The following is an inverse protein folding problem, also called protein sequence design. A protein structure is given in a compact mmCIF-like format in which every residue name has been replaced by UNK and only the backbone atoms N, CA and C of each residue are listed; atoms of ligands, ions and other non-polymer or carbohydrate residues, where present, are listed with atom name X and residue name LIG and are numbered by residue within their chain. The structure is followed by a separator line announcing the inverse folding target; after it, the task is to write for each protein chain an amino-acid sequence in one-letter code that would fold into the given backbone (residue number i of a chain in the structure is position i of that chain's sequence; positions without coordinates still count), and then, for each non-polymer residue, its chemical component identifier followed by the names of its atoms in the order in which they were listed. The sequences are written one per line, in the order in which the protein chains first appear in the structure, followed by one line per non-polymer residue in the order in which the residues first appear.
data_IF_704607801617
#
_entry.id   IF_704607801617
#
_cell.length_a   1.000
_cell.length_b   1.000
_cell.length_c   1.000
_cell.angle_alpha   90.00
_cell.angle_beta   90.00
_cell.angle_gamma   90.00
#
_symmetry.space_group_name_H-M   'P 1'
#
loop_
_entity.id
_entity.type
_entity.pdbx_description
1 polymer ?
#
# COMPACT_ATOMS: atom_id res chain seq x y z
N UNK A 1 -27.29 -12.60 20.60
CA UNK A 1 -27.05 -11.43 19.49
C UNK A 1 -26.29 -11.75 18.72
N UNK A 2 -27.15 -11.63 17.36
CA UNK A 2 -26.62 -11.81 15.81
C UNK A 2 -25.00 -11.37 15.42
N UNK A 3 -24.05 -11.57 15.49
CA UNK A 3 -23.11 -10.48 14.68
C UNK A 3 -23.33 -10.71 13.34
N UNK A 4 -23.70 -9.40 13.22
CA UNK A 4 -24.16 -9.56 11.63
C UNK A 4 -22.63 -9.49 11.26
N UNK A 5 -22.88 -9.92 9.93
CA UNK A 5 -21.28 -10.31 8.80
C UNK A 5 -20.98 -9.30 8.21
N UNK A 6 -19.39 -8.88 8.48
CA UNK A 6 -19.16 -7.76 8.29
C UNK A 6 -19.40 -7.45 6.71
N UNK A 7 -19.40 -6.52 6.46
CA UNK A 7 -19.92 -6.24 5.37
C UNK A 7 -18.93 -4.95 4.47
N UNK A 8 -18.77 -5.34 3.23
CA UNK A 8 -17.65 -4.98 2.68
C UNK A 8 -17.44 -3.69 2.21
N UNK A 9 -16.43 -2.87 2.13
CA UNK A 9 -15.89 -1.84 2.14
C UNK A 9 -16.02 -1.48 0.82
N UNK A 10 -16.88 0.48 0.63
CA UNK A 10 -17.07 0.64 -0.31
C UNK A 10 -15.55 0.92 -0.66
N UNK A 11 -15.79 1.51 -2.19
CA UNK A 11 -14.86 1.59 -3.17
C UNK A 11 -14.19 3.22 -2.48
N UNK A 12 -15.04 4.25 -2.47
CA UNK A 12 -15.13 5.36 -1.67
C UNK A 12 -14.20 5.76 -0.39
N UNK A 13 -14.27 4.70 0.25
CA UNK A 13 -13.68 4.64 1.67
C UNK A 13 -12.81 3.73 1.62
N UNK A 14 -12.16 3.12 0.61
CA UNK A 14 -11.04 2.23 -0.13
C UNK A 14 -10.14 3.64 -0.31
N UNK A 15 -10.68 4.25 -1.30
CA UNK A 15 -9.87 5.51 -1.74
C UNK A 15 -8.83 6.40 -1.04
N UNK A 16 -10.10 6.93 -0.08
CA UNK A 16 -9.86 7.85 1.30
C UNK A 16 -9.05 6.94 2.21
N UNK A 17 -8.62 5.96 2.07
CA UNK A 17 -8.14 5.20 3.16
C UNK A 17 -6.66 5.18 2.40
N UNK A 18 -6.29 4.67 1.43
CA UNK A 18 -5.19 5.17 0.37
C UNK A 18 -4.53 6.26 0.45
N UNK A 19 -5.55 7.07 -0.03
CA UNK A 19 -5.02 8.84 0.03
C UNK A 19 -4.44 9.03 1.49
N UNK A 20 -5.46 8.65 2.72
CA UNK A 20 -4.40 8.92 3.71
C UNK A 20 -3.34 8.07 3.93
N UNK A 21 -3.42 6.83 3.99
CA UNK A 21 -2.34 6.52 3.92
C UNK A 21 -0.92 6.62 3.37
N UNK A 22 -0.98 7.04 1.84
CA UNK A 22 -0.13 7.76 1.43
C UNK A 22 1.19 9.53 2.01
N UNK A 23 -0.32 10.02 2.79
CA UNK A 23 0.33 10.71 3.51
C UNK A 23 1.03 10.76 4.41
N UNK A 24 0.57 9.75 5.21
CA UNK A 24 1.52 8.68 6.51
C UNK A 24 2.38 8.01 5.80
N UNK A 25 2.41 7.64 4.84
CA UNK A 25 4.09 7.15 4.13
C UNK A 25 4.60 7.83 3.96
N UNK A 26 4.08 9.09 3.44
CA UNK A 26 5.25 9.86 3.13
C UNK A 26 5.99 10.50 4.49
N UNK A 27 5.50 10.32 5.81
CA UNK A 27 5.79 10.94 7.71
C UNK A 27 6.82 9.46 7.63
N UNK A 28 6.44 7.99 7.50
CA UNK A 28 7.08 7.04 7.47
C UNK A 28 8.37 7.18 6.76
N UNK A 29 8.74 7.14 5.01
CA UNK A 29 9.80 7.67 4.44
C UNK A 29 10.77 8.68 4.62
N UNK A 30 10.34 9.97 5.38
CA UNK A 30 10.85 11.10 5.50
C UNK A 30 12.10 10.36 6.73
N UNK A 31 10.90 9.98 7.88
CA UNK A 31 11.37 9.78 9.06
C UNK A 31 12.76 8.54 8.73
N UNK A 32 12.30 7.35 8.07
CA UNK A 32 13.44 6.52 7.56
C UNK A 32 14.54 6.88 6.58
N UNK A 33 14.48 7.97 5.90
CA UNK A 33 15.50 8.39 5.31
C UNK A 33 16.62 9.40 6.20
N UNK A 34 15.98 9.79 7.38
CA UNK A 34 15.96 10.98 8.25
C UNK A 34 17.68 9.93 8.90
N UNK A 35 16.96 9.27 9.21
CA UNK A 35 17.50 7.75 10.08
C UNK A 35 18.84 7.15 9.52
N UNK A 36 18.35 7.12 8.16
CA UNK A 36 19.23 6.25 7.01
C UNK A 36 20.47 7.46 6.92
N UNK A 37 20.08 8.71 6.33
CA UNK A 37 21.32 9.55 6.37
C UNK A 37 21.96 9.88 7.98
N UNK A 38 21.58 10.15 8.69
CA UNK A 38 21.88 10.06 10.16
C UNK A 38 23.09 8.62 10.37
N UNK A 39 22.35 7.47 10.27
CA UNK A 39 23.00 6.43 10.49
C UNK A 39 24.24 6.39 10.00
N UNK A 40 23.97 6.12 8.79
CA UNK A 40 25.00 5.65 7.55
C UNK A 40 25.89 6.46 6.78
N UNK A 41 25.69 7.81 6.98
CA UNK A 41 26.42 9.13 6.45
C UNK A 41 26.77 9.15 4.77
N UNK A 42 25.88 8.08 4.61
CA UNK A 42 26.61 7.27 2.86
C UNK A 42 25.83 7.72 2.11
N UNK A 43 26.64 8.82 1.29
CA UNK A 43 26.25 9.73 0.00
C UNK A 43 27.01 8.59 -0.94
N UNK A 44 26.20 7.65 -1.96
CA UNK A 44 26.79 6.88 -2.43
C UNK A 44 26.11 5.47 -2.79
N UNK A 45 24.79 4.92 -1.82
CA UNK A 45 24.61 3.77 -2.14
C UNK A 45 22.99 3.90 -2.37
N UNK A 46 22.55 4.18 -3.53
CA UNK A 46 21.35 3.76 -3.73
C UNK A 46 20.23 2.63 -3.43
N UNK A 47 21.26 1.65 -3.81
CA UNK A 47 20.18 0.79 -3.73
C UNK A 47 20.01 -0.49 -1.95
N UNK A 48 21.12 -0.17 -1.18
CA UNK A 48 20.63 0.10 0.05
C UNK A 48 19.98 0.94 0.87
N UNK A 49 19.84 2.25 0.00
CA UNK A 49 18.83 3.24 0.46
C UNK A 49 17.36 3.01 0.34
N UNK A 50 17.08 2.81 -0.90
CA UNK A 50 16.00 1.64 -1.48
C UNK A 50 15.49 0.88 -0.65
N UNK A 51 16.14 -0.54 -0.07
CA UNK A 51 16.28 -1.45 0.49
C UNK A 51 15.92 -1.17 1.86
N UNK A 52 16.78 -0.40 2.89
CA UNK A 52 15.99 0.31 3.78
C UNK A 52 14.75 1.09 3.98
N UNK A 53 14.66 1.67 2.77
CA UNK A 53 13.16 2.47 2.65
C UNK A 53 11.83 1.16 2.52
N UNK A 54 12.50 0.06 1.67
CA UNK A 54 11.26 -0.91 1.50
C UNK A 54 11.53 -1.61 3.01
N UNK A 55 12.00 -2.00 3.32
CA UNK A 55 11.91 -2.37 5.20
C UNK A 55 11.35 -1.56 5.85
N UNK A 56 11.68 -0.19 6.02
CA UNK A 56 11.16 0.63 6.66
C UNK A 56 9.35 -0.01 6.73
N UNK A 57 8.73 0.80 5.13
CA UNK A 57 7.57 0.54 4.73
C UNK A 57 6.72 -0.83 4.92
N UNK A 58 7.40 -1.98 4.86
CA UNK A 58 7.39 -3.29 5.10
C UNK A 58 6.86 -3.41 6.62
N UNK A 59 8.24 -3.07 7.36
CA UNK A 59 7.83 -2.78 8.79
C UNK A 59 6.54 -2.30 9.51
N UNK A 60 6.24 -0.81 8.81
CA UNK A 60 5.43 -0.18 9.33
C UNK A 60 3.84 -1.11 8.83
N UNK A 61 3.51 -1.70 7.42
CA UNK A 61 2.45 -2.28 7.47
C UNK A 61 2.41 -3.49 7.89
N UNK A 62 3.14 -4.03 8.75
CA UNK A 62 3.01 -5.61 8.76
C UNK A 62 3.01 -5.50 10.08
N UNK A 63 3.54 -4.57 10.97
CA UNK A 63 3.35 -4.31 11.98
C UNK A 63 1.85 -4.05 12.75
N UNK A 64 1.33 -2.84 11.98
CA UNK A 64 0.16 -2.43 11.95
C UNK A 64 -0.84 -3.49 11.78
N UNK A 65 -0.96 -4.62 10.57
CA UNK A 65 -2.00 -5.79 10.48
C UNK A 65 -2.23 -6.12 11.20
N UNK A 66 -0.59 -6.92 11.42
CA UNK A 66 -0.44 -8.03 12.30
C UNK A 66 -1.00 -8.07 13.89
N UNK A 67 -0.67 -7.05 14.70
CA UNK A 67 -0.91 -6.38 15.88
C UNK A 67 -2.54 -6.07 15.81
N UNK A 68 -2.90 -5.29 15.11
CA UNK A 68 -4.47 -4.69 15.15
C UNK A 68 -5.35 -5.04 13.64
N UNK A 69 -4.69 -5.84 12.55
CA UNK A 69 -5.70 -6.03 11.64
C UNK A 69 -6.12 -5.03 10.71
N UNK A 70 -5.54 -3.25 11.05
CA UNK A 70 -5.50 -2.31 10.45
C UNK A 70 -4.70 -1.40 10.53
N UNK A 71 -4.23 -0.49 9.77
CA UNK A 71 -3.18 0.70 9.27
C UNK A 71 -4.41 1.93 9.74
N UNK A 72 -3.48 2.92 10.36
CA UNK A 72 -4.07 4.23 11.13
C UNK A 72 -4.88 4.96 9.93
N UNK A 73 -4.88 4.76 9.05
CA UNK A 73 -5.80 4.98 8.02
C UNK A 73 -6.93 4.57 7.59
N UNK A 74 -6.96 3.10 7.51
CA UNK A 74 -7.82 2.17 7.59
C UNK A 74 -8.83 2.36 8.84
N UNK A 75 -8.12 2.54 10.47
CA UNK A 75 -9.04 3.14 11.47
C UNK A 75 -9.91 3.87 11.27
N UNK A 76 -9.31 5.14 10.67
CA UNK A 76 -10.04 6.57 10.46
C UNK A 76 -11.37 6.06 9.74
N UNK A 77 -11.08 5.27 9.04
CA UNK A 77 -12.24 4.92 7.93
C UNK A 77 -12.68 3.78 8.06
N UNK A 78 -12.60 3.49 9.22
CA UNK A 78 -13.57 2.07 9.17
C UNK A 78 -13.42 1.10 9.16
N UNK A 79 -12.06 0.80 8.54
CA UNK A 79 -11.48 -0.33 7.93
C UNK A 79 -10.69 -1.32 8.56
N UNK A 80 -11.35 -2.62 8.18
CA UNK A 80 -10.37 -4.05 8.39
C UNK A 80 -10.29 -5.02 7.76
N UNK A 81 -8.80 -5.33 8.02
CA UNK A 81 -8.62 -6.86 7.05
C UNK A 81 -8.85 -7.94 7.68
N UNK A 82 -9.78 -8.64 6.89
CA UNK A 82 -10.10 -9.70 7.35
C UNK A 82 -9.80 -10.84 5.72
N UNK A 83 -8.87 -12.34 6.14
CA UNK A 83 -9.48 -13.34 5.35
C UNK A 83 -11.11 -13.37 4.79
N UNK A 84 -10.84 -14.83 3.85
CA UNK A 84 -11.86 -15.77 3.21
C UNK A 84 -12.80 -16.08 4.44
N UNK A 85 -12.22 -16.26 5.29
CA UNK A 85 -13.26 -16.94 6.64
C UNK A 85 -13.52 -15.91 8.03
N UNK A 86 -13.78 -14.03 7.32
CA UNK A 86 -13.60 -13.50 8.63
C UNK A 86 -12.72 -13.76 9.72
N UNK A 87 -11.58 -13.93 9.52
CA UNK A 87 -10.53 -13.97 10.82
C UNK A 87 -9.68 -13.38 9.78
N UNK A 88 -8.01 -13.31 11.29
CA UNK A 88 -7.29 -12.08 10.52
C UNK A 88 -6.36 -13.01 9.93
N UNK A 89 -6.09 -12.33 8.83
CA UNK A 89 -5.17 -13.35 8.10
C UNK A 89 -3.76 -13.60 8.43
N UNK A 90 -3.05 -15.09 8.24
CA UNK A 90 -2.07 -15.13 8.78
C UNK A 90 -1.10 -14.48 8.25
N UNK A 91 0.44 -14.52 9.05
CA UNK A 91 1.27 -13.47 8.70
C UNK A 91 2.31 -13.49 7.56
N UNK A 92 2.13 -14.78 6.58
CA UNK A 92 2.81 -15.15 5.73
C UNK A 92 1.64 -14.47 4.63
N UNK A 93 0.49 -14.39 4.93
CA UNK A 93 -0.86 -13.97 3.63
C UNK A 93 -0.35 -12.06 3.98
N UNK A 94 0.05 -11.82 4.74
CA UNK A 94 0.15 -10.11 5.67
C UNK A 94 1.50 -10.11 4.59
N UNK A 95 2.93 -10.49 4.67
CA UNK A 95 4.27 -10.40 3.88
C UNK A 95 3.83 -11.18 2.00
N UNK A 96 2.86 -11.77 2.24
CA UNK A 96 2.98 -11.94 0.33
C UNK A 96 1.75 -10.53 -0.05
N UNK A 97 0.83 -9.84 0.81
CA UNK A 97 0.01 -8.91 0.53
C UNK A 97 0.88 -7.81 0.27
N UNK A 98 1.73 -7.72 1.36
CA UNK A 98 3.01 -6.99 1.31
C UNK A 98 3.86 -6.66 0.11
N UNK A 99 4.10 -7.69 -0.25
CA UNK A 99 4.95 -8.06 -1.52
C UNK A 99 4.33 -7.76 -2.91
N UNK A 100 2.71 -8.27 -2.76
CA UNK A 100 2.13 -8.12 -4.05
C UNK A 100 1.84 -6.46 -4.02
N UNK A 101 1.68 -5.43 -3.13
CA UNK A 101 1.60 -4.19 -3.38
C UNK A 101 2.33 -3.34 -4.51
N UNK A 102 3.43 -3.88 -4.65
CA UNK A 102 4.82 -2.84 -5.22
C UNK A 102 4.63 -3.01 -6.73
N UNK A 103 4.35 -4.65 -7.55
CA UNK A 103 4.58 -4.94 -9.03
C UNK A 103 3.97 -3.99 -9.58
N UNK A 104 2.77 -3.74 -9.34
CA UNK A 104 1.61 -2.57 -10.47
C UNK A 104 2.17 -1.02 -10.33
N UNK A 105 2.34 -0.05 -9.41
CA UNK A 105 2.73 1.00 -9.17
C UNK A 105 4.62 1.13 -9.77
N UNK A 106 5.40 0.15 -9.50
CA UNK A 106 6.57 -0.17 -10.26
C UNK A 106 6.36 0.29 -11.84
N UNK A 107 5.51 -0.80 -12.14
CA UNK A 107 5.92 -0.95 -13.79
C UNK A 107 4.93 0.16 -14.06
N UNK A 108 3.69 0.87 -13.67
CA UNK A 108 3.39 2.02 -13.87
C UNK A 108 4.55 3.47 -14.00
N UNK A 109 5.11 3.39 -13.36
CA UNK A 109 6.05 4.29 -12.75
C UNK A 109 7.29 3.73 -13.99
N UNK A 110 7.93 2.79 -14.09
CA UNK A 110 8.27 2.24 -14.92
C UNK A 110 8.00 2.53 -16.78
N UNK A 111 6.86 2.91 -16.58
CA UNK A 111 6.17 2.70 -17.93
C UNK A 111 6.32 4.15 -18.29
N UNK A 112 5.91 5.07 -17.47
CA UNK A 112 5.71 6.59 -17.58
C UNK A 112 7.08 7.25 -17.62
N UNK A 113 8.18 6.82 -16.98
CA UNK A 113 9.67 6.74 -16.74
C UNK A 113 10.12 7.05 -18.59
N UNK A 114 10.06 5.84 -19.01
CA UNK A 114 10.03 5.66 -20.90
C UNK A 114 9.23 6.47 -21.23
N UNK A 115 7.92 6.61 -21.61
CA UNK A 115 7.34 7.67 -22.39
C UNK A 115 8.09 8.94 -21.71
N UNK A 116 7.96 9.18 -20.74
CA UNK A 116 9.02 10.17 -20.46
C UNK A 116 9.98 10.78 -21.03
N UNK A 117 10.90 9.98 -21.19
CA UNK A 117 12.18 10.20 -21.95
C UNK A 117 11.84 9.66 -23.68
N UNK A 118 11.07 9.20 -23.67
CA UNK A 118 10.91 9.05 -25.27
C UNK A 118 10.38 10.27 -25.83
N UNK A 119 9.69 11.07 -25.22
CA UNK A 119 8.76 12.35 -25.62
C UNK A 119 9.39 13.64 -24.76
N UNK A 120 10.84 13.61 -24.46
CA UNK A 120 11.52 15.01 -23.60
C UNK A 120 10.16 15.65 -22.98
N UNK A 121 9.57 15.06 -21.77
CA UNK A 121 8.28 15.49 -21.21
C UNK A 121 8.47 15.19 -19.93
N UNK A 122 9.57 16.25 -19.16
CA UNK A 122 9.89 16.32 -17.47
C UNK A 122 8.51 16.14 -16.46
N UNK A 123 7.44 17.06 -17.34
CA UNK A 123 6.06 17.02 -16.34
C UNK A 123 5.28 15.15 -16.44
N UNK A 124 5.86 14.65 -17.06
CA UNK A 124 5.21 13.17 -16.75
C UNK A 124 6.01 12.41 -15.61
N UNK A 125 7.16 12.73 -15.66
CA UNK A 125 8.20 12.25 -14.49
C UNK A 125 7.79 12.71 -13.10
N UNK A 126 7.03 14.05 -13.00
CA UNK A 126 6.68 14.18 -11.64
C UNK A 126 5.09 13.28 -11.82
N UNK A 127 4.51 12.88 -12.49
CA UNK A 127 2.96 11.91 -12.50
C UNK A 127 3.88 10.47 -11.44
N UNK A 128 5.25 10.05 -11.73
CA UNK A 128 5.44 9.13 -11.05
C UNK A 128 5.73 9.09 -9.60
N UNK A 129 5.32 10.11 -9.11
CA UNK A 129 4.30 10.10 -7.29
C UNK A 129 3.33 9.28 -7.31
N UNK A 130 2.14 9.75 -8.44
CA UNK A 130 0.97 9.29 -8.58
C UNK A 130 1.04 8.17 -8.64
N UNK A 131 1.27 6.96 -9.07
CA UNK A 131 1.40 5.45 -9.79
C UNK A 131 0.75 4.61 -8.30
N UNK A 132 1.17 4.60 -7.12
CA UNK A 132 0.42 4.22 -6.23
C UNK A 132 -1.13 4.08 -6.20
N UNK A 133 -1.35 4.99 -6.84
CA UNK A 133 -3.02 4.86 -7.54
C UNK A 133 -3.30 3.99 -8.45
N UNK A 134 -2.31 3.72 -9.26
CA UNK A 134 -2.78 2.51 -10.14
C UNK A 134 -3.13 1.48 -9.37
N UNK A 135 -2.98 0.95 -8.09
CA UNK A 135 -3.77 -0.02 -7.51
C UNK A 135 -4.99 0.53 -6.87
N UNK A 136 -5.62 1.39 -7.89
CA UNK A 136 -7.25 1.57 -7.51
C UNK A 136 -7.86 1.16 -8.89
N UNK A 137 -6.88 0.75 -9.85
CA UNK A 137 -7.80 0.39 -11.58
C UNK A 137 -8.25 -0.67 -11.60
N UNK A 138 -7.28 -1.92 -10.96
CA UNK A 138 -8.24 -3.16 -10.80
C UNK A 138 -9.14 -3.52 -9.97
N UNK A 139 -9.70 -2.48 -9.21
CA UNK A 139 -11.35 -2.85 -8.31
C UNK A 139 -12.43 -2.32 -9.19
N UNK A 140 -11.95 -1.73 -10.54
CA UNK A 140 -13.22 -1.45 -11.47
C UNK A 140 -13.33 -2.59 -12.22
N UNK A 141 -12.62 -3.47 -12.56
CA UNK A 141 -13.04 -4.64 -12.73
C UNK A 141 -13.17 -5.95 -12.18
N UNK A 142 -13.28 -5.59 -10.69
CA UNK A 142 -13.78 -6.69 -9.56
C UNK A 142 -14.89 -6.97 -9.04
N UNK A 143 -16.26 -7.43 -9.52
CA UNK A 143 -17.62 -7.05 -8.94
C UNK A 143 -17.21 -6.90 -7.58
N UNK A 144 -16.42 -7.06 -6.77
CA UNK A 144 -16.54 -7.03 -5.17
C UNK A 144 -15.49 -5.71 -5.21
N UNK A 145 -14.89 -5.08 -5.89
CA UNK A 145 -14.46 -3.87 -5.85
C UNK A 145 -12.75 -3.91 -5.38
N UNK A 146 -12.36 -5.33 -5.21
CA UNK A 146 -11.36 -5.71 -4.32
C UNK A 146 -9.83 -5.11 -4.90
N UNK A 147 -8.93 -4.83 -4.48
CA UNK A 147 -7.36 -4.59 -4.83
C UNK A 147 -7.11 -6.23 -5.46
N UNK A 148 -6.31 -6.04 -6.33
CA UNK A 148 -5.43 -6.56 -6.96
C UNK A 148 -5.05 -8.06 -5.95
N UNK A 149 -3.72 -7.33 -5.33
CA UNK A 149 -3.11 -7.88 -4.07
C UNK A 149 -3.73 -8.61 -3.03
N UNK A 150 -5.47 -8.04 -2.61
CA UNK A 150 -5.99 -8.55 -2.05
C UNK A 150 -6.63 -9.86 -2.87
N UNK A 151 -7.40 -10.12 -3.81
CA UNK A 151 -7.52 -11.08 -4.39
C UNK A 151 -6.31 -12.26 -4.38
N UNK A 152 -5.45 -11.96 -4.87
CA UNK A 152 -4.63 -12.58 -4.94
C UNK A 152 -4.28 -13.95 -3.69
N UNK A 153 -4.21 -12.94 -2.75
CA UNK A 153 -3.90 -13.10 -1.56
C UNK A 153 -5.09 -13.97 -0.35
N UNK A 154 -6.33 -13.62 -1.12
CA UNK A 154 -7.70 -14.20 -0.32
C UNK A 154 -7.86 -13.19 1.05
N UNK A 155 -7.82 -11.57 0.78
CA UNK A 155 -8.53 -10.86 2.17
C UNK A 155 -8.59 -10.18 1.44
N UNK A 156 -9.69 -9.92 2.42
CA UNK A 156 -10.50 -8.32 1.94
C UNK A 156 -10.41 -7.20 3.24
N UNK A 157 -11.09 -6.17 2.80
CA UNK A 157 -11.40 -4.75 3.27
C UNK A 157 -13.09 -5.14 3.56
N UNK A 158 -13.30 -5.14 5.00
CA UNK A 158 -14.44 -5.27 5.48
C UNK A 158 -14.71 -3.79 5.98
N UNK A 159 -15.81 -2.88 6.61
CA UNK A 159 -16.36 -2.27 7.50
C UNK A 159 -16.38 -2.56 8.92
N UNK A 160 -15.58 -2.03 9.76
CA UNK A 160 -15.14 -2.75 11.55
C UNK A 160 -16.92 -2.16 11.71
N UNK A 161 -17.38 -3.16 13.03
CA UNK A 161 -18.21 -2.45 13.57
C UNK A 161 -18.37 -1.08 14.79
#
# INVERSE_FOLDING_TARGET
MFATAPTPASRRRRLASMLYEAVLLFGVGFVATLLFDLLIRAGGFPLLRQTWLFLAIGLYFLLNWYARGQTLAMKTWRLRLLDRHDRRPAPARLLLRYLLLWPLPLACAWLLHQVAQAGDWLALDLLIVATPLSLFIPTWFDPQGRFLHDRLVGTRLCVAP
#
